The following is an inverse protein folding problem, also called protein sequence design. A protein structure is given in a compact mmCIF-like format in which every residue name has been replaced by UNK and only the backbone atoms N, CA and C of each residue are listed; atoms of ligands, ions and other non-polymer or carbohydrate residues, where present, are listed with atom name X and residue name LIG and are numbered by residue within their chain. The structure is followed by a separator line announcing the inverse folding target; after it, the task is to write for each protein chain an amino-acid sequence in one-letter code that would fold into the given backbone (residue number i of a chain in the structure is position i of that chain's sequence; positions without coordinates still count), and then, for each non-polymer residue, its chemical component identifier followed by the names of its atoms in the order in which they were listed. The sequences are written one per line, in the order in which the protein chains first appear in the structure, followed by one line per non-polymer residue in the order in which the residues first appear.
data_IF_165834849895
#
_entry.id   IF_165834849895
#
_cell.length_a   1.000
_cell.length_b   1.000
_cell.length_c   1.000
_cell.angle_alpha   90.00
_cell.angle_beta   90.00
_cell.angle_gamma   90.00
#
_symmetry.space_group_name_H-M   'P 1'
#
loop_
_entity.id
_entity.type
_entity.pdbx_description
1 polymer ?
#
# COMPACT_ATOMS: atom_id res chain seq x y z
N UNK A 1 32.15 -37.36 59.24
CA UNK A 1 33.49 -35.80 59.58
C UNK A 1 33.88 -35.46 58.09
N UNK A 2 33.77 -34.41 57.98
CA UNK A 2 32.88 -32.89 58.40
C UNK A 2 31.64 -31.97 57.45
N UNK A 3 31.12 -31.89 57.70
CA UNK A 3 30.15 -30.61 57.12
C UNK A 3 31.02 -29.40 57.58
N UNK A 4 31.11 -28.52 56.55
CA UNK A 4 30.57 -27.06 56.51
C UNK A 4 30.64 -26.16 54.97
N UNK A 5 29.10 -25.49 55.15
CA UNK A 5 28.82 -24.44 53.83
C UNK A 5 29.15 -23.01 54.67
N UNK A 6 28.81 -22.30 54.00
CA UNK A 6 28.94 -21.66 52.26
C UNK A 6 29.29 -19.98 52.68
N UNK A 7 29.69 -19.42 51.62
CA UNK A 7 29.31 -17.86 51.41
C UNK A 7 28.74 -17.39 49.54
N UNK A 8 27.93 -17.11 49.62
CA UNK A 8 27.31 -16.66 48.34
C UNK A 8 27.78 -15.39 47.82
N UNK A 9 27.79 -15.12 46.42
CA UNK A 9 27.65 -13.73 46.08
C UNK A 9 26.31 -13.80 44.51
N UNK A 10 25.03 -13.79 44.31
CA UNK A 10 23.82 -13.10 43.48
C UNK A 10 24.90 -12.16 43.01
N UNK A 11 24.80 -12.27 41.34
CA UNK A 11 23.63 -10.66 40.66
C UNK A 11 23.09 -11.19 38.85
N UNK A 12 22.15 -11.17 38.81
CA UNK A 12 21.42 -11.06 37.53
C UNK A 12 22.77 -10.58 36.24
N UNK A 13 22.04 -10.44 35.18
CA UNK A 13 22.21 -9.57 33.86
C UNK A 13 22.17 -10.65 32.97
N UNK A 14 20.94 -11.33 32.90
CA UNK A 14 20.06 -10.32 31.35
C UNK A 14 20.58 -10.40 29.91
N UNK A 15 20.58 -11.04 29.34
CA UNK A 15 19.99 -10.49 27.96
C UNK A 15 20.64 -8.88 27.52
N UNK A 16 21.72 -9.54 26.10
CA UNK A 16 21.13 -8.29 25.25
C UNK A 16 21.98 -8.97 24.02
N UNK A 17 21.82 -9.64 23.34
CA UNK A 17 22.30 -9.55 21.80
C UNK A 17 21.05 -9.10 21.03
N UNK A 18 21.20 -8.06 21.36
CA UNK A 18 19.98 -6.46 20.64
C UNK A 18 21.07 -6.42 19.63
N UNK A 19 20.54 -6.10 18.48
CA UNK A 19 20.78 -5.02 17.28
C UNK A 19 21.42 -4.31 17.51
N UNK A 20 22.36 -4.21 16.18
CA UNK A 20 23.01 -3.33 15.40
C UNK A 20 22.65 -3.73 13.90
N UNK A 21 21.98 -3.40 13.61
CA UNK A 21 21.23 -2.81 12.43
C UNK A 21 21.55 -1.04 12.28
N UNK A 22 22.52 -0.44 11.64
CA UNK A 22 22.78 0.84 11.30
C UNK A 22 21.28 1.51 11.39
N UNK A 23 20.56 2.05 12.41
CA UNK A 23 18.90 2.55 11.85
C UNK A 23 19.07 3.89 10.61
N UNK A 24 19.17 3.49 9.99
CA UNK A 24 18.96 4.83 8.84
C UNK A 24 17.53 5.69 8.73
N UNK A 25 17.43 6.93 8.97
CA UNK A 25 16.47 7.29 8.96
C UNK A 25 15.34 7.62 7.77
N UNK A 26 14.09 6.87 8.57
CA UNK A 26 12.85 6.25 6.83
C UNK A 26 12.20 7.75 6.94
N UNK A 27 11.81 8.11 5.67
CA UNK A 27 11.28 9.29 5.33
C UNK A 27 10.06 8.80 4.06
N UNK A 28 9.00 8.69 4.21
CA UNK A 28 8.48 8.14 3.43
C UNK A 28 7.39 9.34 2.79
N UNK A 29 7.07 9.23 1.50
CA UNK A 29 6.74 10.06 0.60
C UNK A 29 5.71 9.52 -0.74
N UNK A 30 4.98 10.18 -1.36
CA UNK A 30 4.16 9.80 -2.23
C UNK A 30 4.81 9.98 -3.53
N UNK A 31 4.49 9.68 -5.22
CA UNK A 31 4.98 9.99 -6.59
C UNK A 31 3.87 11.74 -6.55
N UNK A 32 4.62 12.80 -7.27
CA UNK A 32 4.17 13.99 -7.11
C UNK A 32 4.25 14.89 -6.22
N UNK A 33 4.02 14.36 -4.44
CA UNK A 33 4.42 15.09 -3.76
C UNK A 33 5.67 15.74 -2.95
N UNK A 34 5.70 16.59 -2.40
CA UNK A 34 6.95 17.51 -2.03
C UNK A 34 7.55 16.89 -0.88
N UNK A 35 8.70 16.18 -0.59
CA UNK A 35 9.13 15.73 0.52
C UNK A 35 10.78 16.60 1.09
N UNK A 36 10.71 16.66 2.69
CA UNK A 36 12.00 17.62 3.26
C UNK A 36 12.67 16.37 3.34
N UNK A 37 13.97 16.37 3.72
CA UNK A 37 15.11 15.62 4.08
C UNK A 37 16.29 16.17 4.78
N UNK A 38 15.29 16.11 6.78
CA UNK A 38 16.11 17.33 7.56
C UNK A 38 17.51 16.72 7.43
N UNK A 39 18.63 18.03 7.28
CA UNK A 39 20.11 17.60 7.69
C UNK A 39 20.44 18.53 8.36
N UNK A 40 20.99 18.71 9.49
CA UNK A 40 20.80 19.96 10.50
C UNK A 40 21.93 19.41 11.62
N UNK A 41 22.98 20.80 12.01
CA UNK A 41 24.32 20.65 12.56
C UNK A 41 23.76 21.01 13.90
N UNK A 42 23.73 20.73 15.00
CA UNK A 42 23.40 20.76 16.26
C UNK A 42 24.71 21.45 16.87
N UNK A 43 24.50 22.52 17.14
CA UNK A 43 25.70 23.15 17.88
C UNK A 43 25.57 23.14 19.32
N UNK A 44 26.20 22.46 20.04
CA UNK A 44 26.84 22.93 21.43
C UNK A 44 27.72 24.12 21.50
N UNK A 45 27.13 25.05 21.98
CA UNK A 45 28.30 26.30 22.11
C UNK A 45 29.71 26.13 22.19
N UNK A 46 30.34 27.25 21.17
CA UNK A 46 31.41 27.14 21.04
C UNK A 46 32.07 28.29 19.72
N UNK A 47 32.17 29.20 19.65
CA UNK A 47 32.99 30.14 18.39
C UNK A 47 32.33 30.11 17.28
N UNK A 48 32.72 31.52 16.94
CA UNK A 48 32.81 31.91 14.99
C UNK A 48 34.17 32.57 15.00
N UNK A 49 35.20 31.90 14.38
CA UNK A 49 36.23 31.89 13.45
C UNK A 49 35.51 32.37 12.01
N UNK A 50 35.68 33.32 11.70
CA UNK A 50 34.63 33.66 10.58
C UNK A 50 35.28 33.24 9.20
N UNK A 51 34.06 33.16 8.32
CA UNK A 51 34.16 33.38 6.91
C UNK A 51 34.24 32.16 6.06
N UNK A 52 34.18 31.28 6.63
CA UNK A 52 33.96 29.66 5.96
C UNK A 52 33.14 29.40 5.76
N UNK A 53 31.80 30.08 4.44
CA UNK A 53 30.65 28.90 4.91
C UNK A 53 30.45 27.69 4.78
N UNK A 54 29.45 27.02 5.73
CA UNK A 54 28.91 25.39 5.63
C UNK A 54 28.95 24.70 4.28
N UNK A 55 29.62 24.21 3.85
CA UNK A 55 29.75 23.25 2.67
C UNK A 55 28.85 22.12 3.23
N UNK A 56 27.75 21.93 2.08
CA UNK A 56 26.70 21.29 2.26
C UNK A 56 27.03 19.99 0.55
N UNK A 57 26.82 18.93 1.34
CA UNK A 57 26.92 17.81 -0.31
C UNK A 57 25.79 17.22 0.02
N UNK A 58 24.25 16.87 -1.18
CA UNK A 58 23.49 15.82 -0.92
C UNK A 58 23.98 15.23 -2.09
N UNK A 59 24.48 13.56 -1.61
CA UNK A 59 24.60 12.49 -2.33
C UNK A 59 22.82 11.49 -2.70
N UNK A 60 22.97 10.80 -3.94
CA UNK A 60 22.01 9.71 -3.75
C UNK A 60 22.75 8.42 -4.65
N UNK A 61 22.47 7.42 -3.14
CA UNK A 61 23.54 5.96 -3.51
C UNK A 61 22.43 5.63 -4.51
N UNK A 62 23.13 4.39 -5.65
CA UNK A 62 22.38 4.03 -6.70
C UNK A 62 22.81 2.60 -6.17
N UNK A 63 21.69 1.19 -6.78
CA UNK A 63 21.73 0.10 -6.63
C UNK A 63 23.79 -0.30 -6.59
N UNK A 64 24.27 0.07 -7.27
CA UNK A 64 26.08 -0.39 -7.62
C UNK A 64 26.74 0.16 -6.45
N UNK A 65 25.98 0.90 -5.67
CA UNK A 65 26.72 1.81 -4.73
C UNK A 65 27.59 2.85 -4.93
N UNK A 66 27.19 2.98 -6.64
CA UNK A 66 27.73 4.63 -6.53
C UNK A 66 26.96 5.56 -5.97
N UNK A 67 27.83 6.85 -6.00
CA UNK A 67 27.08 8.19 -5.61
C UNK A 67 26.56 9.30 -7.29
N UNK A 68 25.31 9.15 -7.03
CA UNK A 68 25.18 10.75 -7.95
C UNK A 68 25.00 11.69 -6.90
N UNK A 69 25.77 12.82 -7.52
CA UNK A 69 25.73 13.85 -7.06
C UNK A 69 23.87 14.79 -7.34
N UNK A 70 23.41 15.19 -5.84
CA UNK A 70 22.15 16.37 -5.97
C UNK A 70 22.25 17.68 -6.00
N UNK A 71 23.10 17.97 -4.85
CA UNK A 71 23.00 19.29 -4.75
C UNK A 71 24.08 19.56 -4.21
N UNK A 72 25.26 20.80 -4.75
CA UNK A 72 26.08 21.25 -3.65
C UNK A 72 25.62 22.53 -3.32
N UNK A 73 25.97 22.48 -1.96
CA UNK A 73 26.37 24.19 -1.35
C UNK A 73 27.85 24.97 -0.73
N UNK A 74 27.88 25.77 -1.44
CA UNK A 74 29.53 26.47 -1.05
C UNK A 74 29.37 27.94 -0.23
N UNK A 75 28.99 28.60 0.53
CA UNK A 75 27.89 29.55 1.01
C UNK A 75 27.21 30.23 -0.04
N UNK A 76 27.07 31.29 -0.92
CA UNK A 76 26.09 31.36 -1.62
C UNK A 76 26.33 30.73 -3.19
N UNK A 77 26.74 29.93 -3.37
CA UNK A 77 27.05 29.36 -5.11
C UNK A 77 26.49 27.81 -4.45
N UNK A 78 25.44 27.60 -5.25
CA UNK A 78 24.46 26.11 -5.35
C UNK A 78 24.38 25.99 -6.42
N UNK A 79 24.36 24.39 -6.80
CA UNK A 79 24.40 23.94 -8.36
C UNK A 79 23.66 22.58 -7.44
N UNK A 80 22.55 22.31 -8.79
CA UNK A 80 21.78 21.03 -8.27
C UNK A 80 22.24 20.20 -9.73
N UNK A 81 22.22 18.67 -9.66
CA UNK A 81 22.85 18.09 -10.60
C UNK A 81 21.95 16.93 -11.40
N UNK A 82 22.35 16.65 -12.43
CA UNK A 82 21.39 15.65 -13.58
C UNK A 82 20.12 16.13 -13.41
N UNK A 83 19.10 15.24 -12.93
CA UNK A 83 17.59 15.24 -13.06
C UNK A 83 16.77 15.83 -12.19
N UNK A 84 17.67 16.25 -11.35
CA UNK A 84 17.43 17.36 -10.04
C UNK A 84 17.35 18.41 -10.12
N UNK A 85 17.67 18.91 -11.51
CA UNK A 85 17.42 20.31 -11.80
C UNK A 85 16.59 21.19 -11.84
N UNK A 86 16.18 22.23 -11.45
CA UNK A 86 14.44 22.90 -10.88
C UNK A 86 13.69 21.97 -10.30
N UNK A 87 13.61 21.03 -9.54
CA UNK A 87 13.12 20.42 -8.57
C UNK A 87 13.65 20.16 -7.43
N UNK A 88 15.04 20.31 -6.97
CA UNK A 88 15.33 20.43 -5.81
C UNK A 88 15.93 21.32 -4.88
N UNK A 89 15.40 21.86 -4.06
CA UNK A 89 17.08 22.96 -3.23
C UNK A 89 16.91 23.18 -2.07
N UNK A 90 17.78 23.44 -0.97
CA UNK A 90 17.56 23.93 0.68
C UNK A 90 16.37 24.82 0.48
N UNK A 91 15.92 24.39 1.84
CA UNK A 91 14.94 24.99 2.98
C UNK A 91 15.79 26.09 3.54
N UNK A 92 16.38 26.43 3.78
CA UNK A 92 17.03 27.60 4.32
C UNK A 92 16.47 28.16 5.42
N UNK A 93 16.11 27.38 6.83
CA UNK A 93 15.68 27.78 7.39
C UNK A 93 16.49 29.00 8.37
N UNK A 94 17.61 28.62 8.89
CA UNK A 94 18.89 28.92 9.00
C UNK A 94 19.60 28.97 8.50
N UNK A 95 21.21 29.13 9.08
CA UNK A 95 22.57 28.88 8.69
C UNK A 95 23.01 27.48 8.84
N UNK A 96 22.43 26.64 9.50
CA UNK A 96 23.04 25.36 9.91
C UNK A 96 21.68 24.60 9.28
N UNK A 97 20.82 25.02 8.40
CA UNK A 97 19.74 24.21 7.77
C UNK A 97 19.97 23.56 6.66
N UNK A 98 20.76 22.47 6.67
CA UNK A 98 21.10 21.93 5.05
C UNK A 98 19.15 21.01 4.89
N UNK A 99 18.70 21.25 5.38
CA UNK A 99 17.52 20.17 4.90
C UNK A 99 16.94 20.31 3.49
N UNK A 100 17.01 19.41 2.10
CA UNK A 100 16.93 19.30 1.24
C UNK A 100 14.91 19.15 0.88
N UNK A 101 14.29 19.63 0.16
CA UNK A 101 13.39 19.66 -0.41
C UNK A 101 13.41 19.03 -1.80
N UNK A 102 12.74 18.09 -2.19
CA UNK A 102 12.45 17.50 -3.43
C UNK A 102 11.46 18.01 -3.46
N UNK A 103 10.45 18.45 -5.09
CA UNK A 103 9.86 18.73 -5.60
C UNK A 103 8.78 17.89 -6.50
N UNK A 104 7.79 17.76 -6.47
CA UNK A 104 7.38 16.65 -7.49
C UNK A 104 7.71 15.47 -7.42
N UNK A 105 8.11 14.97 -6.63
CA UNK A 105 8.71 13.40 -6.46
C UNK A 105 8.03 12.51 -7.89
N UNK A 106 9.50 12.26 -8.59
CA UNK A 106 9.38 11.04 -9.46
C UNK A 106 9.73 9.67 -8.93
N UNK A 107 9.34 8.38 -9.44
CA UNK A 107 9.73 7.07 -9.74
C UNK A 107 11.32 6.69 -9.05
N UNK A 108 12.01 7.81 -9.46
CA UNK A 108 13.86 7.32 -9.66
C UNK A 108 13.72 8.23 -8.40
N UNK A 109 13.30 8.80 -7.77
CA UNK A 109 13.45 9.83 -6.71
C UNK A 109 13.68 9.13 -5.15
N UNK A 110 13.07 7.97 -5.28
CA UNK A 110 13.13 6.76 -4.44
C UNK A 110 14.57 6.17 -4.18
N UNK A 111 14.94 6.20 -2.78
CA UNK A 111 16.20 5.34 -2.55
C UNK A 111 16.73 6.23 -1.63
N UNK A 112 18.44 5.69 -1.26
CA UNK A 112 19.07 6.44 -0.16
C UNK A 112 19.87 7.31 -0.63
N UNK A 113 19.29 8.78 0.46
CA UNK A 113 20.11 9.99 0.27
C UNK A 113 21.41 9.91 1.31
N UNK A 114 22.45 10.77 0.70
CA UNK A 114 23.31 11.39 1.88
C UNK A 114 23.74 12.56 1.75
N UNK A 115 23.69 13.03 2.87
CA UNK A 115 23.79 14.42 3.33
C UNK A 115 25.33 14.46 3.99
N UNK A 116 25.84 15.02 3.76
CA UNK A 116 27.52 15.83 4.01
C UNK A 116 27.59 16.98 3.93
N UNK A 117 27.44 17.41 5.73
CA UNK A 117 27.51 19.11 5.95
C UNK A 117 29.11 18.91 6.66
N UNK A 118 30.08 19.99 5.75
CA UNK A 118 31.61 20.33 6.26
C UNK A 118 31.68 21.06 6.65
N UNK A 119 31.75 21.39 8.54
CA UNK A 119 32.00 22.93 8.84
C UNK A 119 33.31 23.16 9.40
N UNK A 120 34.69 23.24 8.96
CA UNK A 120 35.67 23.53 9.27
C UNK A 120 36.30 22.26 10.34
N UNK A 121 35.82 21.93 11.97
CA UNK A 121 35.98 21.30 12.11
C UNK A 121 34.92 20.25 12.66
N UNK A 122 33.90 20.15 12.07
CA UNK A 122 32.72 18.95 12.57
C UNK A 122 32.33 18.66 11.29
N UNK A 123 32.29 17.27 10.74
CA UNK A 123 31.50 16.87 9.67
C UNK A 123 30.16 16.25 9.87
N UNK A 124 29.41 16.23 9.19
CA UNK A 124 28.20 15.33 10.11
C UNK A 124 27.73 14.68 8.39
N UNK A 125 27.77 13.61 8.60
CA UNK A 125 26.76 12.82 7.59
C UNK A 125 25.88 11.53 7.76
N UNK A 126 24.92 11.95 7.29
CA UNK A 126 23.48 11.69 7.80
C UNK A 126 22.72 10.86 6.09
N UNK A 127 22.39 9.56 6.87
CA UNK A 127 21.91 8.53 5.82
C UNK A 127 20.25 8.56 5.98
N UNK A 128 19.47 8.63 4.96
CA UNK A 128 18.22 8.28 4.79
C UNK A 128 17.73 8.26 3.82
N UNK A 129 16.56 6.84 3.85
CA UNK A 129 15.79 6.35 2.92
C UNK A 129 14.45 6.97 2.76
N UNK A 130 14.87 7.14 1.26
CA UNK A 130 13.03 7.95 0.85
C UNK A 130 12.50 6.53 0.37
N UNK A 131 11.46 6.46 1.37
CA UNK A 131 10.40 5.15 1.07
C UNK A 131 9.39 6.09 0.21
N UNK A 132 8.79 4.52 -0.85
CA UNK A 132 7.10 5.01 -0.82
C UNK A 132 6.34 5.21 0.41
N UNK A 133 4.81 5.76 0.34
CA UNK A 133 4.30 5.27 1.95
C UNK A 133 4.11 6.17 3.11
N UNK A 134 3.73 6.86 3.25
CA UNK A 134 3.51 7.85 4.57
C UNK A 134 2.22 7.57 4.94
N UNK A 135 1.74 8.17 5.94
CA UNK A 135 0.78 8.09 6.95
C UNK A 135 -0.82 9.06 5.16
N UNK A 136 -0.10 9.53 4.43
CA UNK A 136 -0.60 9.98 3.51
C UNK A 136 -0.84 8.79 2.51
N UNK A 137 -0.52 7.85 2.26
CA UNK A 137 -0.54 6.62 2.31
C UNK A 137 -2.09 5.89 1.78
N UNK A 138 -2.79 6.45 3.08
CA UNK A 138 -4.39 5.62 2.99
C UNK A 138 -4.55 6.06 1.79
N UNK A 139 -4.70 7.41 0.82
CA UNK A 139 -5.57 7.58 -0.18
C UNK A 139 -4.73 7.13 -1.14
N UNK A 140 -3.71 6.30 -1.37
CA UNK A 140 -2.69 5.64 -2.64
C UNK A 140 -2.99 4.39 -1.91
N UNK A 141 -3.15 4.17 -1.24
CA UNK A 141 -3.18 2.07 -0.76
C UNK A 141 -4.63 2.19 -1.74
N UNK A 142 -4.25 1.32 -3.09
CA UNK A 142 -5.06 0.37 -3.12
C UNK A 142 -4.98 -1.13 -3.27
N UNK A 143 -6.60 -1.73 -3.02
CA UNK A 143 -6.92 -3.04 -2.79
C UNK A 143 -6.74 -3.92 -4.26
N UNK A 144 -6.50 -5.10 -4.57
CA UNK A 144 -6.65 -6.04 -4.99
C UNK A 144 -7.67 -6.76 -4.80
N UNK A 145 -8.86 -6.64 -5.59
CA UNK A 145 -9.51 -8.08 -5.73
C UNK A 145 -10.06 -9.09 -6.33
N UNK A 146 -10.38 -10.34 -6.47
CA UNK A 146 -10.95 -11.16 -7.29
C UNK A 146 -12.21 -10.96 -7.90
N UNK A 147 -12.64 -10.87 -9.04
CA UNK A 147 -13.71 -10.46 -10.03
C UNK A 147 -14.37 -11.84 -10.81
N UNK A 148 -15.51 -12.25 -10.91
CA UNK A 148 -16.23 -13.42 -11.72
C UNK A 148 -17.34 -12.76 -12.02
N UNK A 149 -17.68 -12.82 -12.76
CA UNK A 149 -19.31 -12.17 -13.30
C UNK A 149 -20.58 -13.23 -13.14
N UNK A 150 -21.63 -12.91 -12.74
CA UNK A 150 -23.15 -13.75 -13.01
C UNK A 150 -23.00 -15.00 -13.25
N UNK A 151 -22.61 -15.38 -14.68
CA UNK A 151 -22.64 -16.88 -15.44
C UNK A 151 -21.51 -17.39 -14.77
N UNK A 152 -20.86 -16.85 -13.47
CA UNK A 152 -19.94 -18.02 -12.90
C UNK A 152 -18.14 -17.32 -13.31
N UNK A 153 -17.54 -18.74 -12.73
CA UNK A 153 -16.07 -18.51 -12.41
C UNK A 153 -15.51 -18.53 -14.30
N UNK A 154 -14.78 -18.45 -14.44
CA UNK A 154 -13.82 -18.29 -15.73
C UNK A 154 -14.81 -18.50 -17.25
N UNK A 155 -15.32 -16.97 -17.03
CA UNK A 155 -16.25 -16.88 -18.16
C UNK A 155 -16.01 -15.77 -18.85
N UNK A 156 -14.51 -14.93 -18.22
CA UNK A 156 -14.11 -13.44 -19.37
C UNK A 156 -12.79 -13.99 -20.06
N UNK A 157 -13.36 -13.33 -21.35
CA UNK A 157 -11.88 -12.99 -21.69
C UNK A 157 -11.31 -11.55 -21.28
N UNK A 158 -10.01 -11.38 -22.18
CA UNK A 158 -8.93 -10.40 -21.52
C UNK A 158 -9.74 -8.94 -21.34
N UNK A 159 -10.47 -8.82 -22.52
CA UNK A 159 -11.49 -7.62 -23.12
C UNK A 159 -12.43 -7.78 -21.88
N UNK A 160 -13.12 -8.28 -21.82
CA UNK A 160 -14.46 -8.70 -20.78
C UNK A 160 -13.89 -8.60 -19.93
N UNK A 161 -12.32 -9.09 -19.08
CA UNK A 161 -12.25 -9.01 -17.64
C UNK A 161 -11.82 -7.48 -17.50
N UNK A 162 -11.45 -6.41 -18.58
CA UNK A 162 -10.52 -5.04 -18.47
C UNK A 162 -12.29 -4.25 -18.13
N UNK A 163 -13.43 -4.30 -19.10
CA UNK A 163 -14.67 -3.76 -19.20
C UNK A 163 -15.13 -4.12 -17.64
N UNK A 164 -14.75 -5.41 -17.57
CA UNK A 164 -15.60 -5.99 -15.92
C UNK A 164 -15.09 -5.26 -14.41
N UNK A 165 -13.72 -5.45 -14.54
CA UNK A 165 -12.94 -4.43 -13.39
C UNK A 165 -13.62 -2.79 -14.08
N UNK A 166 -13.17 -1.96 -15.28
CA UNK A 166 -13.98 -0.85 -14.63
C UNK A 166 -15.28 -0.86 -14.42
N UNK A 167 -16.26 -1.77 -14.53
CA UNK A 167 -17.70 -1.57 -14.13
C UNK A 167 -17.73 -1.16 -12.40
N UNK A 168 -16.54 -2.11 -12.07
CA UNK A 168 -16.68 -1.92 -10.65
C UNK A 168 -15.52 -0.26 -10.20
N UNK A 169 -15.68 0.23 -10.81
CA UNK A 169 -14.68 1.11 -10.61
C UNK A 169 -13.43 0.81 -10.29
N UNK A 170 -12.31 0.01 -11.01
CA UNK A 170 -11.24 -0.41 -10.75
C UNK A 170 -10.18 -0.49 -12.14
N UNK A 171 -9.29 -0.94 -12.15
CA UNK A 171 -8.45 -1.63 -13.11
C UNK A 171 -8.14 -2.98 -13.44
N UNK A 172 -7.82 -3.30 -14.30
CA UNK A 172 -7.18 -4.80 -14.20
C UNK A 172 -5.56 -4.84 -13.53
N UNK A 173 -5.60 -5.67 -12.43
CA UNK A 173 -4.40 -5.29 -11.31
C UNK A 173 -2.86 -5.77 -12.24
N UNK A 174 -1.79 -5.42 -11.75
CA UNK A 174 -0.68 -5.87 -12.05
C UNK A 174 0.23 -6.39 -11.86
N UNK A 175 0.87 -7.46 -11.99
CA UNK A 175 1.53 -8.52 -10.96
C UNK A 175 2.30 -7.92 -9.85
N UNK A 176 2.82 -6.73 -9.61
CA UNK A 176 3.05 -6.44 -8.58
C UNK A 176 1.96 -5.98 -7.91
N UNK A 177 0.90 -5.26 -8.22
CA UNK A 177 -0.49 -5.31 -7.09
C UNK A 177 -0.75 -6.44 -6.76
N UNK A 178 -0.94 -7.55 -7.55
CA UNK A 178 -1.36 -8.66 -7.22
C UNK A 178 0.15 -9.38 -6.07
N UNK A 179 1.34 -9.66 -6.50
CA UNK A 179 2.21 -9.47 -5.41
C UNK A 179 2.37 -8.82 -4.50
N UNK A 180 1.89 -7.82 -4.29
CA UNK A 180 1.51 -7.03 -2.90
C UNK A 180 0.14 -7.80 -2.08
N UNK A 181 -0.73 -7.95 -2.66
CA UNK A 181 -1.61 -8.47 -1.70
C UNK A 181 -1.25 -10.06 -1.61
N UNK A 182 -1.09 -11.10 -2.29
CA UNK A 182 0.02 -12.39 -1.62
C UNK A 182 0.77 -12.00 -0.37
N UNK A 183 1.88 -10.98 -0.88
CA UNK A 183 2.61 -10.42 0.67
C UNK A 183 1.86 -10.40 2.09
N UNK A 184 0.92 -9.18 1.24
CA UNK A 184 -0.32 -9.17 2.60
C UNK A 184 -1.78 -10.72 3.02
N UNK A 185 -1.56 -11.57 2.65
CA UNK A 185 -2.40 -12.69 3.08
C UNK A 185 -2.93 -13.33 2.08
N UNK A 186 -3.25 -12.49 0.68
CA UNK A 186 -4.29 -13.27 -0.14
C UNK A 186 -3.99 -14.16 -0.49
N UNK A 187 -4.89 -15.10 -0.25
CA UNK A 187 -5.48 -16.37 -0.74
C UNK A 187 -6.33 -16.75 -1.48
N UNK A 188 -5.91 -16.80 -2.75
CA UNK A 188 -7.03 -17.48 -3.67
C UNK A 188 -6.90 -18.18 -4.65
N UNK A 189 -8.13 -19.04 -5.18
CA UNK A 189 -7.61 -20.56 -6.24
C UNK A 189 -8.26 -20.33 -7.71
N UNK A 190 -8.58 -19.43 -7.65
CA UNK A 190 -9.09 -18.91 -8.83
C UNK A 190 -8.23 -18.34 -9.91
N UNK A 191 -7.68 -18.85 -10.97
CA UNK A 191 -6.51 -17.95 -12.07
C UNK A 191 -7.91 -17.13 -12.74
N UNK A 192 -6.81 -16.11 -12.20
CA UNK A 192 -7.62 -14.81 -12.94
C UNK A 192 -6.17 -14.06 -13.86
N UNK A 193 -6.70 -13.02 -14.81
CA UNK A 193 -6.45 -12.15 -15.66
C UNK A 193 -5.46 -11.09 -14.71
N UNK A 194 -4.16 -11.09 -15.63
CA UNK A 194 -3.39 -9.54 -15.05
C UNK A 194 -3.08 -8.77 -16.35
N UNK A 195 -2.79 -7.67 -16.10
CA UNK A 195 -3.07 -6.28 -17.07
C UNK A 195 -1.28 -6.56 -18.03
N UNK A 196 -1.05 -7.57 -18.27
CA UNK A 196 0.47 -8.30 -18.90
C UNK A 196 -0.41 -9.15 -19.44
N UNK A 197 -1.64 -9.69 -19.49
CA UNK A 197 -2.16 -10.82 -19.90
C UNK A 197 -1.68 -12.08 -19.64
N UNK A 198 -0.70 -11.95 -18.48
CA UNK A 198 -1.02 -13.55 -17.74
C UNK A 198 -1.98 -13.11 -17.00
N UNK A 199 -2.32 -14.90 -16.99
CA UNK A 199 -3.10 -15.84 -15.78
C UNK A 199 -2.87 -16.36 -14.49
N UNK A 200 -2.74 -15.81 -13.42
CA UNK A 200 -2.00 -16.25 -12.23
C UNK A 200 -3.49 -16.34 -10.77
N UNK A 201 -2.84 -16.99 -10.02
CA UNK A 201 -3.16 -17.21 -8.64
C UNK A 201 -2.43 -17.18 -7.74
N UNK A 202 -2.95 -16.35 -5.74
CA UNK A 202 -2.03 -16.65 -4.78
C UNK A 202 -2.65 -16.96 -4.21
N UNK A 203 -1.63 -18.16 -3.73
CA UNK A 203 -1.34 -19.32 -2.62
C UNK A 203 -1.03 -18.99 -1.16
N UNK A 204 -0.86 -18.69 -0.37
CA UNK A 204 -0.63 -18.55 1.10
C UNK A 204 -0.63 -20.00 2.12
N UNK A 205 -1.95 -20.73 1.64
CA UNK A 205 -1.93 -21.90 2.09
C UNK A 205 -2.21 -23.37 1.50
N UNK A 206 -0.93 -23.86 1.29
CA UNK A 206 -0.64 -24.60 0.02
C UNK A 206 -1.83 -26.02 0.90
N UNK A 207 -3.04 -26.33 -0.44
CA UNK A 207 -3.35 -27.01 -0.75
C UNK A 207 -3.85 -28.23 -2.44
N UNK A 208 -4.54 -28.97 -1.89
CA UNK A 208 -4.11 -30.48 -2.95
C UNK A 208 -5.24 -29.39 -4.31
N UNK A 209 -6.43 -28.51 -4.33
CA UNK A 209 -6.96 -28.45 -5.01
C UNK A 209 -6.10 -27.30 -6.12
N UNK A 210 -5.24 -26.46 -5.20
CA UNK A 210 -5.09 -24.78 -5.14
C UNK A 210 -3.45 -25.07 -5.89
N UNK A 211 -3.05 -25.88 -6.85
CA UNK A 211 -1.76 -25.78 -6.92
C UNK A 211 -0.88 -26.91 -6.03
N UNK A 212 -1.61 -28.15 -5.64
CA UNK A 212 -0.80 -28.78 -4.66
C UNK A 212 -0.08 -29.08 -3.56
N UNK A 213 1.01 -29.50 -3.07
CA UNK A 213 1.86 -29.41 -1.87
C UNK A 213 2.99 -28.80 -2.62
N UNK A 214 3.13 -27.47 -3.29
CA UNK A 214 4.46 -26.35 -3.77
C UNK A 214 3.77 -25.39 -2.95
N UNK A 215 4.97 -25.15 -2.61
CA UNK A 215 5.15 -23.82 -1.27
C UNK A 215 4.22 -23.20 -1.94
N UNK A 216 4.32 -21.95 -0.87
CA UNK A 216 3.46 -20.87 -0.77
C UNK A 216 3.97 -19.64 -1.90
N UNK A 217 2.88 -19.44 -2.70
CA UNK A 217 3.43 -17.99 -4.05
C UNK A 217 2.27 -17.97 -4.84
N UNK A 218 2.57 -17.12 -5.93
CA UNK A 218 1.95 -16.84 -6.96
C UNK A 218 1.83 -17.92 -8.24
N UNK A 219 1.04 -18.28 -8.42
CA UNK A 219 0.90 -19.94 -9.43
C UNK A 219 0.57 -19.22 -10.62
N UNK A 220 1.25 -19.28 -11.40
CA UNK A 220 1.02 -18.41 -13.07
C UNK A 220 0.99 -19.90 -14.21
N UNK A 221 -0.21 -19.40 -15.21
CA UNK A 221 -0.14 -20.01 -16.17
C UNK A 221 0.16 -18.97 -17.54
N UNK A 222 1.09 -18.33 -17.44
CA UNK A 222 1.79 -17.33 -18.10
C UNK A 222 0.91 -16.89 -18.87
N UNK A 223 1.72 -15.93 -19.96
CA UNK A 223 0.42 -15.45 -21.27
C UNK A 223 -0.46 -16.76 -21.71
N UNK A 224 -1.78 -15.82 -22.20
CA UNK A 224 -2.64 -16.70 -22.52
C UNK A 224 -3.41 -15.58 -23.74
N UNK A 225 -4.48 -16.47 -24.46
CA UNK A 225 -5.09 -15.60 -25.75
C UNK A 225 -5.92 -14.85 -25.15
N UNK A 226 -5.80 -13.43 -25.73
CA UNK A 226 -6.72 -12.35 -24.83
C UNK A 226 -8.36 -12.83 -25.53
N UNK A 227 -8.16 -13.42 -26.36
CA UNK A 227 -9.74 -13.41 -27.04
C UNK A 227 -10.54 -14.64 -26.79
N UNK A 228 -9.69 -15.87 -26.49
CA UNK A 228 -10.00 -17.12 -26.66
C UNK A 228 -10.15 -17.56 -25.92
N UNK A 229 -9.55 -17.40 -24.66
CA UNK A 229 -9.33 -18.36 -23.26
C UNK A 229 -10.02 -17.45 -22.73
N UNK A 230 -10.70 -17.92 -21.52
CA UNK A 230 -11.51 -17.60 -20.72
C UNK A 230 -11.03 -17.91 -18.76
N UNK A 231 -11.02 -16.77 -17.91
CA UNK A 231 -10.77 -16.75 -16.51
C UNK A 231 -11.47 -16.28 -15.50
N UNK A 232 -10.69 -16.05 -14.70
CA UNK A 232 -11.56 -14.79 -13.74
C UNK A 232 -10.95 -13.66 -13.89
N UNK A 233 -10.88 -12.71 -13.03
CA UNK A 233 -9.74 -11.56 -12.89
C UNK A 233 -9.13 -10.94 -11.47
N UNK A 234 -8.31 -10.99 -11.67
CA UNK A 234 -7.82 -9.37 -10.47
C UNK A 234 -7.96 -7.87 -10.71
N UNK A 235 -9.14 -7.58 -10.26
CA UNK A 235 -9.42 -5.99 -10.40
C UNK A 235 -8.41 -5.07 -8.87
N UNK A 236 -7.87 -4.03 -9.48
CA UNK A 236 -7.45 -3.11 -8.54
C UNK A 236 -8.09 -1.99 -8.83
N UNK A 237 -8.45 -1.21 -7.67
CA UNK A 237 -9.26 0.30 -7.26
C UNK A 237 -7.78 0.80 -5.91
N UNK A 238 -8.18 1.68 -5.53
CA UNK A 238 -7.91 3.11 -4.91
C UNK A 238 -9.04 3.27 -3.32
N UNK A 239 -8.24 4.58 -2.94
CA UNK A 239 -9.68 4.84 -2.65
C UNK A 239 -10.04 5.71 -3.14
N UNK A 240 -11.08 5.89 -2.17
CA UNK A 240 -12.36 6.78 -3.49
C UNK A 240 -13.05 8.03 -2.65
N UNK A 241 -13.19 9.42 -3.44
CA UNK A 241 -13.88 10.29 -2.45
C UNK A 241 -14.72 10.15 -1.86
N UNK A 242 -15.33 9.48 -1.01
CA UNK A 242 -17.00 8.91 -0.22
C UNK A 242 -17.27 8.49 0.39
N UNK A 243 -18.32 7.60 0.91
CA UNK A 243 -18.62 6.91 1.81
C UNK A 243 -19.68 5.78 1.13
N UNK A 244 -19.22 4.48 1.51
CA UNK A 244 -20.28 3.58 1.76
C UNK A 244 -21.08 3.00 2.89
N UNK A 245 -22.31 3.35 2.60
CA UNK A 245 -23.51 2.94 3.83
C UNK A 245 -23.94 1.79 3.42
N UNK A 246 -25.00 1.32 4.32
CA UNK A 246 -25.84 0.14 4.50
C UNK A 246 -27.10 0.63 4.70
N UNK A 247 -28.00 0.22 3.77
CA UNK A 247 -29.63 0.23 3.72
C UNK A 247 -30.15 -1.03 4.90
N UNK A 248 -30.58 -1.26 5.87
CA UNK A 248 -30.99 -2.03 6.76
C UNK A 248 -32.84 -2.77 6.44
N UNK A 249 -32.84 -2.32 5.41
CA UNK A 249 -34.19 -3.40 4.84
C UNK A 249 -33.73 -4.39 3.85
N UNK A 250 -34.92 -5.71 3.84
CA UNK A 250 -34.62 -6.53 2.67
C UNK A 250 -35.67 -5.87 1.63
N UNK A 251 -34.90 -5.97 0.98
CA UNK A 251 -35.09 -5.29 -0.52
C UNK A 251 -34.69 -6.26 -1.66
N UNK A 252 -35.70 -6.44 -2.43
CA UNK A 252 -35.23 -6.94 -4.05
C UNK A 252 -34.18 -5.96 -4.80
N UNK A 253 -33.97 -6.64 -5.89
CA UNK A 253 -32.65 -5.84 -6.40
C UNK A 253 -33.05 -4.50 -6.81
N UNK A 254 -34.65 -4.13 -7.43
CA UNK A 254 -35.06 -2.90 -7.74
C UNK A 254 -34.88 -2.10 -6.59
N UNK A 255 -35.54 -2.54 -5.67
CA UNK A 255 -35.89 -1.42 -4.04
C UNK A 255 -34.64 -1.07 -3.75
N UNK A 256 -33.57 -2.17 -4.06
CA UNK A 256 -32.53 -1.57 -2.78
C UNK A 256 -31.83 -0.22 -3.64
N UNK A 257 -32.02 -0.43 -5.58
CA UNK A 257 -31.22 0.93 -6.69
C UNK A 257 -32.02 2.17 -5.69
N UNK A 258 -33.93 1.69 -6.08
CA UNK A 258 -34.27 3.11 -5.27
C UNK A 258 -34.27 3.34 -4.37
N UNK A 259 -33.94 2.65 -3.21
CA UNK A 259 -33.61 3.00 -1.66
C UNK A 259 -32.29 3.80 -1.44
N UNK A 260 -31.10 3.21 -2.22
CA UNK A 260 -30.14 4.38 -2.71
C UNK A 260 -30.54 5.41 -3.18
N UNK A 261 -30.81 5.70 -4.36
CA UNK A 261 -31.22 6.91 -5.14
C UNK A 261 -31.98 8.02 -4.13
N UNK A 262 -33.40 7.15 -3.57
CA UNK A 262 -34.03 8.29 -2.51
C UNK A 262 -32.87 9.04 -1.09
N UNK A 263 -31.80 8.25 -0.89
CA UNK A 263 -31.00 8.70 -0.36
C UNK A 263 -29.87 9.65 -0.75
N UNK A 264 -29.94 10.07 -2.37
CA UNK A 264 -28.66 11.06 -2.57
C UNK A 264 -27.47 10.05 -2.81
N UNK A 265 -27.44 8.18 -3.35
CA UNK A 265 -26.49 7.49 -3.26
C UNK A 265 -27.10 6.71 -4.51
N UNK A 266 -25.69 5.98 -5.21
CA UNK A 266 -26.06 4.82 -6.11
C UNK A 266 -25.99 3.33 -5.45
N UNK A 267 -26.31 2.40 -5.79
CA UNK A 267 -25.42 0.75 -5.53
C UNK A 267 -24.05 0.84 -5.62
N UNK A 268 -23.56 0.56 -4.47
CA UNK A 268 -22.12 0.48 -4.16
C UNK A 268 -21.46 -0.29 -5.13
N UNK A 269 -20.50 -0.16 -6.03
CA UNK A 269 -19.79 -0.98 -6.73
C UNK A 269 -19.04 -1.83 -5.62
N UNK A 270 -18.85 -3.37 -6.30
CA UNK A 270 -17.52 -3.97 -5.55
C UNK A 270 -16.26 -3.46 -5.49
N UNK A 271 -16.16 -2.32 -6.35
CA UNK A 271 -14.27 -1.93 -5.69
C UNK A 271 -14.96 -1.22 -4.74
N UNK A 272 -15.88 0.16 -4.87
CA UNK A 272 -16.00 0.62 -3.15
C UNK A 272 -16.53 -0.35 -1.81
N UNK A 273 -17.06 -1.61 -2.20
CA UNK A 273 -16.75 -2.22 -1.31
C UNK A 273 -15.47 -2.84 -0.73
N UNK A 274 -14.47 -3.17 -1.29
CA UNK A 274 -13.23 -3.91 -1.14
C UNK A 274 -12.70 -2.14 -0.74
N UNK A 275 -12.44 -1.34 -1.20
CA UNK A 275 -12.03 -0.43 -0.25
C UNK A 275 -12.42 0.43 0.61
N UNK A 276 -13.56 -0.04 1.31
CA UNK A 276 -14.40 0.44 2.59
C UNK A 276 -13.51 -0.12 3.24
N UNK A 277 -13.85 -1.83 2.78
CA UNK A 277 -13.60 -2.51 3.76
C UNK A 277 -11.63 -2.62 4.02
N UNK A 278 -10.84 -2.61 3.26
CA UNK A 278 -9.74 -2.76 3.18
C UNK A 278 -8.79 -1.47 3.88
N UNK A 279 -9.19 -0.31 2.90
CA UNK A 279 -8.47 1.08 3.62
C UNK A 279 -9.10 1.62 4.48
N UNK A 280 -10.68 1.34 4.75
CA UNK A 280 -11.36 2.18 6.01
C UNK A 280 -11.73 1.48 7.16
N UNK A 281 -11.62 0.23 6.82
CA UNK A 281 -11.32 -0.89 7.95
C UNK A 281 -12.94 -1.25 8.17
N UNK A 282 -13.95 -0.83 7.40
CA UNK A 282 -15.51 -1.55 7.16
C UNK A 282 -15.63 -2.88 7.55
N UNK A 283 -16.59 -2.79 8.47
CA UNK A 283 -17.23 -4.52 8.71
C UNK A 283 -18.78 -4.05 9.69
N UNK A 284 -19.46 -5.14 8.47
CA UNK A 284 -20.80 -5.61 8.79
C UNK A 284 -21.04 -6.71 8.24
N UNK A 285 -21.95 -7.38 9.17
CA UNK A 285 -22.26 -8.64 9.26
C UNK A 285 -23.66 -9.27 8.24
N UNK A 286 -23.67 -8.30 7.02
CA UNK A 286 -25.70 -7.88 6.80
C UNK A 286 -25.12 -8.25 5.11
N UNK A 287 -25.50 -9.50 4.82
CA UNK A 287 -25.58 -9.37 3.52
C UNK A 287 -26.58 -8.49 2.44
N UNK A 288 -25.86 -7.76 1.77
CA UNK A 288 -26.88 -6.91 0.93
C UNK A 288 -25.94 -6.45 -0.77
N UNK A 289 -27.33 -6.32 -1.14
CA UNK A 289 -26.92 -5.79 -2.52
C UNK A 289 -26.10 -4.74 -3.48
N UNK A 290 -25.18 -5.13 -4.11
CA UNK A 290 -23.89 -4.18 -5.04
C UNK A 290 -24.86 -3.96 -6.18
N UNK A 291 -24.65 -2.95 -6.68
CA UNK A 291 -24.36 -2.52 -8.27
C UNK A 291 -24.28 -3.77 -9.69
N UNK A 292 -23.38 -4.82 -9.26
CA UNK A 292 -23.12 -5.80 -10.44
C UNK A 292 -24.14 -6.82 -10.20
N UNK A 293 -25.48 -6.83 -9.15
CA UNK A 293 -26.36 -7.60 -8.92
C UNK A 293 -25.63 -8.94 -7.57
N UNK A 294 -24.29 -8.89 -7.66
CA UNK A 294 -23.99 -9.64 -6.54
C UNK A 294 -24.45 -8.74 -4.88
N UNK A 295 -24.43 -10.39 -3.95
CA UNK A 295 -24.57 -9.79 -2.52
C UNK A 295 -23.51 -10.14 -1.74
N UNK A 296 -23.22 -9.75 -1.55
CA UNK A 296 -22.02 -9.01 -0.46
C UNK A 296 -22.15 -8.83 0.43
N UNK A 297 -20.93 -8.99 1.42
CA UNK A 297 -20.50 -8.16 3.21
C UNK A 297 -19.54 -7.98 3.37
N UNK A 298 -19.05 -7.46 4.20
CA UNK A 298 -17.29 -6.85 4.22
C UNK A 298 -17.28 -7.23 6.04
N UNK A 299 -15.96 -8.22 6.19
CA UNK A 299 -16.07 -8.53 7.53
C UNK A 299 -14.09 -8.31 7.66
N UNK A 300 -14.23 -7.09 7.79
CA UNK A 300 -12.73 -6.53 8.98
C UNK A 300 -12.04 -7.24 10.01
N UNK A 301 -13.16 -7.72 11.32
CA UNK A 301 -12.97 -7.71 12.32
C UNK A 301 -13.80 -9.27 12.42
N UNK A 302 -12.56 -10.64 12.07
CA UNK A 302 -13.06 -12.00 12.39
C UNK A 302 -14.01 -12.22 13.18
N UNK A 303 -15.21 -12.97 13.09
CA UNK A 303 -16.03 -13.56 14.68
C UNK A 303 -17.14 -14.60 13.94
N UNK A 304 -17.27 -15.41 14.84
CA UNK A 304 -18.28 -16.72 14.21
C UNK A 304 -19.07 -16.75 13.91
N UNK A 305 -20.14 -16.07 13.78
CA UNK A 305 -21.50 -16.23 12.46
C UNK A 305 -21.32 -15.44 11.38
N UNK A 306 -20.21 -14.80 11.12
CA UNK A 306 -19.58 -13.73 10.21
C UNK A 306 -18.68 -14.22 9.40
N UNK A 307 -17.48 -14.72 9.83
CA UNK A 307 -15.95 -14.99 9.09
C UNK A 307 -15.45 -15.53 10.15
N UNK A 308 -15.10 -16.68 10.78
CA UNK A 308 -15.25 -17.29 11.64
C UNK A 308 -13.17 -16.98 11.80
N UNK A 309 -12.38 -17.25 10.84
CA UNK A 309 -10.97 -17.21 10.62
C UNK A 309 -10.49 -15.70 9.76
N UNK A 310 -10.79 -15.11 9.03
CA UNK A 310 -10.42 -14.35 8.42
C UNK A 310 -11.00 -13.32 8.25
N UNK A 311 -10.03 -12.08 8.15
CA UNK A 311 -10.80 -10.57 6.81
C UNK A 311 -11.33 -10.89 5.93
N UNK A 312 -12.33 -10.53 5.41
CA UNK A 312 -13.19 -10.63 4.00
C UNK A 312 -14.17 -10.21 3.66
N UNK A 313 -13.99 -9.97 2.24
CA UNK A 313 -15.37 -9.83 1.77
C UNK A 313 -15.59 -10.93 1.46
N UNK A 314 -17.17 -11.15 2.21
CA UNK A 314 -17.56 -12.96 1.23
C UNK A 314 -19.16 -12.21 0.77
N UNK A 315 -18.97 -13.27 -0.76
CA UNK A 315 -19.99 -13.37 -1.43
C UNK A 315 -20.70 -14.41 -1.45
N UNK A 316 -22.10 -14.00 -0.98
CA UNK A 316 -23.40 -14.92 -1.24
C UNK A 316 -23.48 -15.59 -2.82
N UNK A 317 -22.98 -14.48 -3.59
CA UNK A 317 -22.99 -14.90 -5.45
C UNK A 317 -24.40 -14.19 -5.92
N UNK A 318 -25.03 -14.47 -6.90
CA UNK A 318 -25.81 -13.39 -7.77
C UNK A 318 -27.22 -14.10 -7.38
N UNK A 319 -27.93 -14.30 -6.41
CA UNK A 319 -29.18 -14.27 -6.09
C UNK A 319 -30.37 -13.63 -6.90
N UNK A 320 -31.18 -14.33 -7.18
CA UNK A 320 -32.66 -13.98 -7.95
C UNK A 320 -32.97 -12.62 -7.33
N UNK A 321 -33.20 -11.50 -8.73
CA UNK A 321 -33.28 -10.11 -8.25
C UNK A 321 -34.86 -9.91 -7.73
N UNK A 322 -35.93 -10.84 -7.99
CA UNK A 322 -36.93 -11.02 -7.05
C UNK A 322 -36.94 -11.58 -5.37
N UNK A 323 -35.93 -11.39 -5.34
CA UNK A 323 -36.04 -12.14 -3.47
C UNK A 323 -35.86 -10.99 -2.81
N UNK A 324 -36.96 -10.58 -1.72
CA UNK A 324 -36.81 -9.86 -0.49
C UNK A 324 -36.01 -10.54 0.33
N UNK A 325 -34.50 -10.93 0.51
CA UNK A 325 -34.01 -11.21 1.44
C UNK A 325 -32.47 -10.45 1.98
N UNK A 326 -32.51 -9.32 1.14
CA UNK A 326 -31.00 -8.33 1.51
C UNK A 326 -31.25 -7.33 1.81
N UNK A 327 -30.29 -6.63 2.21
CA UNK A 327 -30.27 -4.95 2.56
C UNK A 327 -29.24 -4.55 1.19
N UNK A 328 -29.16 -3.26 1.14
CA UNK A 328 -28.71 -2.33 -0.02
C UNK A 328 -26.88 -1.50 0.56
N UNK A 329 -26.13 -2.06 -0.11
CA UNK A 329 -24.98 -1.46 0.41
C UNK A 329 -24.78 0.14 -0.72
N UNK A 330 -24.61 1.24 0.05
CA UNK A 330 -25.07 2.40 -1.28
C UNK A 330 -23.99 3.25 -1.23
N UNK A 331 -23.40 3.72 -2.05
CA UNK A 331 -22.31 4.80 -2.25
C UNK A 331 -23.05 5.97 -2.51
N UNK A 332 -22.36 7.41 -1.88
CA UNK A 332 -22.43 8.56 -1.80
C UNK A 332 -21.21 9.18 -1.77
N UNK A 333 -20.54 10.02 -3.21
CA UNK A 333 -19.37 10.62 -3.59
C UNK A 333 -19.62 12.01 -3.03
N UNK A 334 -18.45 12.05 -2.14
CA UNK A 334 -18.08 13.78 -1.90
C UNK A 334 -18.27 14.46 -2.60
N UNK A 335 -18.78 15.79 -2.74
CA UNK A 335 -18.63 16.60 -4.01
C UNK A 335 -17.38 17.77 -3.83
#
# INVERSE_FOLDING_TARGET
MITIIPLALVWLSLANNAYTAESRLQIFANPGENVSLPCQLNRSDGFTFGGIGNRIKWTKLEDDNSETDVLLSMGFHKITHGRFQNHAHLQEADENDATLIITNLNLDDFGTYKCELISGMDDITVEMELRMGGEASLSFAGVVFPYSPRFGRYNLNFHDAEAACLGQDAVVASFEQLYKAWKGGMDWCNAGWLRDGTVQYPITKPRQPCGGNAAPGLRSYGRRNKTTNRFDVFCYTTGYNGNVFFVDQKLTFLEAVQACEDDGAELAKVGHMFAAWKLQGYDRCDAGWLADGSVRYPISKPRMKCSPTEAAVRSVGFPEKKHKLYGAYCFRAHQ
#
